data_IF_322440492999
#
_entry.id   IF_322440492999
#
_cell.length_a   1.000
_cell.length_b   1.000
_cell.length_c   1.000
_cell.angle_alpha   90.00
_cell.angle_beta   90.00
_cell.angle_gamma   90.00
#
_symmetry.space_group_name_H-M   'P 1'
#
loop_
_entity.id
_entity.type
_entity.pdbx_description
1 polymer ?
#
# COMPACT_ATOMS: atom_id res chain seq x y z
N UNK A 1 -27.14 5.56 4.76
CA UNK A 1 -26.20 4.70 4.33
C UNK A 1 -24.37 5.43 4.27
N UNK A 2 -23.91 4.19 5.49
CA UNK A 2 -22.65 5.10 5.84
C UNK A 2 -21.94 5.61 4.76
N UNK A 3 -21.10 7.22 5.06
CA UNK A 3 -20.52 7.75 4.19
C UNK A 3 -18.92 7.87 4.36
N UNK A 4 -18.47 7.32 3.51
CA UNK A 4 -16.64 6.95 3.59
C UNK A 4 -15.60 7.57 2.29
N UNK A 5 -14.85 8.34 2.70
CA UNK A 5 -13.67 9.09 1.96
C UNK A 5 -12.78 7.62 1.49
N UNK A 6 -12.25 7.82 0.68
CA UNK A 6 -11.00 7.09 0.01
C UNK A 6 -10.14 7.66 -0.52
N UNK A 7 -9.14 8.30 -0.20
CA UNK A 7 -8.03 8.83 -0.33
C UNK A 7 -7.01 7.71 -1.30
N UNK A 8 -7.03 8.27 -2.09
CA UNK A 8 -5.84 7.34 -3.19
C UNK A 8 -6.51 6.32 -3.81
N UNK A 9 -8.06 6.39 -3.65
CA UNK A 9 -8.86 5.67 -4.65
C UNK A 9 -8.41 5.25 -5.91
N UNK A 10 -8.25 5.89 -6.60
CA UNK A 10 -7.93 6.25 -8.66
C UNK A 10 -6.49 5.25 -8.43
N UNK A 11 -6.18 4.78 -7.32
CA UNK A 11 -4.69 3.41 -7.77
C UNK A 11 -4.71 2.58 -7.65
N UNK A 12 -3.89 1.67 -7.84
CA UNK A 12 -4.08 0.29 -7.56
C UNK A 12 -5.23 -0.86 -6.91
N UNK A 13 -4.88 -0.22 -5.88
CA UNK A 13 -5.70 -0.87 -4.17
C UNK A 13 -6.55 -0.31 -4.11
N UNK A 14 -6.56 0.83 -4.50
CA UNK A 14 -7.64 2.15 -4.31
C UNK A 14 -9.10 1.73 -5.00
N UNK A 15 -9.06 1.10 -6.17
CA UNK A 15 -9.91 1.13 -7.17
C UNK A 15 -10.38 -0.44 -6.32
N UNK A 16 -10.11 -0.91 -6.01
CA UNK A 16 -10.76 -3.04 -5.45
C UNK A 16 -11.02 -2.48 -4.16
N UNK A 17 -10.71 -1.55 -3.22
CA UNK A 17 -11.30 -0.77 -1.74
C UNK A 17 -12.22 -0.31 -2.58
N UNK A 18 -12.69 0.69 -3.34
CA UNK A 18 -13.81 1.43 -3.50
C UNK A 18 -14.80 0.54 -4.13
N UNK A 19 -14.61 -0.70 -5.16
CA UNK A 19 -15.63 -1.37 -5.76
C UNK A 19 -16.23 -2.35 -4.24
N UNK A 20 -15.28 -2.68 -3.74
CA UNK A 20 -15.68 -3.34 -2.45
C UNK A 20 -16.87 -2.85 -1.64
N UNK A 21 -16.38 -1.61 -1.15
CA UNK A 21 -16.95 -0.48 -0.61
C UNK A 21 -18.45 -0.22 -0.97
N UNK A 22 -18.65 -0.08 -2.47
CA UNK A 22 -20.00 0.36 -2.73
C UNK A 22 -20.83 -1.23 -2.77
N UNK A 23 -20.30 -2.07 -3.02
CA UNK A 23 -20.88 -3.52 -3.15
C UNK A 23 -21.23 -3.54 -1.74
N UNK A 24 -20.85 -3.63 -0.64
CA UNK A 24 -21.12 -3.47 0.83
C UNK A 24 -22.41 -2.30 1.00
N UNK A 25 -22.07 -1.14 -0.25
CA UNK A 25 -23.47 -0.55 0.09
C UNK A 25 -22.98 0.99 0.84
N UNK A 26 -21.99 0.93 0.88
CA UNK A 26 -21.22 2.55 1.60
C UNK A 26 -21.71 3.67 0.30
N UNK A 27 -21.85 4.99 0.61
CA UNK A 27 -21.53 5.30 0.00
C UNK A 27 -20.27 6.32 -0.08
N UNK A 28 -19.39 5.88 -1.33
CA UNK A 28 -17.88 6.31 -1.14
C UNK A 28 -17.75 7.92 -2.10
N UNK A 29 -16.78 8.92 -1.45
CA UNK A 29 -16.40 10.06 -1.32
C UNK A 29 -14.75 9.66 -2.02
N UNK A 30 -14.29 9.97 -3.72
CA UNK A 30 -13.27 9.64 -4.23
C UNK A 30 -12.77 10.85 -4.40
N UNK A 31 -11.67 11.73 -3.81
CA UNK A 31 -10.99 12.75 -4.56
C UNK A 31 -9.75 12.18 -5.19
N UNK A 32 -9.80 13.35 -6.26
CA UNK A 32 -9.15 12.97 -7.31
C UNK A 32 -8.09 14.31 -7.79
N UNK A 33 -7.32 14.54 -8.14
CA UNK A 33 -6.49 15.84 -8.48
C UNK A 33 -6.75 16.07 -10.15
N UNK A 34 -7.63 14.63 -10.85
CA UNK A 34 -8.13 14.72 -11.96
C UNK A 34 -8.88 14.03 -12.54
N UNK A 35 -10.20 14.25 -12.45
CA UNK A 35 -11.38 13.79 -12.50
C UNK A 35 -11.30 12.58 -13.97
N UNK A 36 -9.89 12.72 -14.92
CA UNK A 36 -10.30 11.84 -15.77
C UNK A 36 -9.64 10.25 -14.76
N UNK A 37 -8.30 9.99 -13.84
CA UNK A 37 -7.96 9.36 -12.90
C UNK A 37 -8.98 8.49 -12.81
N UNK A 38 -10.75 8.86 -12.48
CA UNK A 38 -11.26 7.73 -12.48
C UNK A 38 -12.17 7.17 -12.96
N UNK A 39 -12.12 7.38 -14.05
CA UNK A 39 -12.65 7.21 -15.57
C UNK A 39 -12.99 5.59 -15.14
N UNK A 40 -12.12 4.93 -15.38
CA UNK A 40 -12.56 2.73 -14.71
C UNK A 40 -13.65 2.99 -13.16
N UNK A 41 -14.36 3.88 -12.56
CA UNK A 41 -14.65 3.88 -11.12
C UNK A 41 -15.92 4.68 -11.41
N UNK A 42 -16.22 5.26 -12.59
CA UNK A 42 -17.35 6.41 -12.69
C UNK A 42 -19.09 5.17 -12.74
N UNK A 43 -18.63 4.10 -13.73
CA UNK A 43 -19.45 3.43 -13.63
C UNK A 43 -20.34 2.75 -11.85
N UNK A 44 -19.70 2.77 -11.17
CA UNK A 44 -20.10 2.37 -9.97
C UNK A 44 -21.11 3.11 -9.08
N UNK A 45 -22.41 2.85 -8.68
CA UNK A 45 -23.40 3.21 -7.90
C UNK A 45 -23.15 3.60 -6.39
N UNK A 46 -23.30 4.86 -6.18
CA UNK A 46 -22.89 5.20 -5.02
C UNK A 46 -21.66 5.46 -4.84
N UNK A 47 -20.52 5.83 -5.53
CA UNK A 47 -19.41 6.37 -5.95
C UNK A 47 -19.37 7.76 -6.60
N UNK A 48 -19.24 8.36 -5.50
CA UNK A 48 -19.08 10.36 -6.16
C UNK A 48 -17.55 10.42 -6.20
N UNK A 49 -17.03 11.20 -7.47
CA UNK A 49 -15.47 11.90 -8.04
C UNK A 49 -15.56 13.45 -7.27
N UNK A 50 -14.93 13.84 -6.62
CA UNK A 50 -14.54 14.95 -7.22
C UNK A 50 -13.03 15.48 -7.05
N UNK A 51 -12.91 16.43 -7.52
CA UNK A 51 -11.57 17.29 -8.06
C UNK A 51 -10.72 17.66 -6.89
N UNK A 52 -9.52 17.46 -5.95
CA UNK A 52 -9.20 17.95 -5.18
C UNK A 52 -7.77 17.58 -4.77
N UNK A 53 -7.23 18.61 -4.54
CA UNK A 53 -5.55 18.23 -4.47
C UNK A 53 -5.76 17.78 -2.65
N UNK A 54 -5.84 16.58 -1.90
CA UNK A 54 -5.73 15.99 -0.49
C UNK A 54 -4.29 16.78 -0.06
N UNK A 55 -3.49 17.72 -0.04
CA UNK A 55 -2.92 17.91 0.03
C UNK A 55 -2.71 19.56 0.65
N UNK A 56 -3.71 20.22 0.13
CA UNK A 56 -4.45 21.23 0.65
C UNK A 56 -5.41 21.20 1.51
N UNK A 57 -4.73 21.80 3.21
CA UNK A 57 -5.48 21.41 4.28
C UNK A 57 -6.94 22.18 4.37
N UNK A 58 -7.23 23.25 3.61
CA UNK A 58 -8.40 23.21 3.83
C UNK A 58 -9.37 22.53 2.58
N UNK A 59 -8.76 22.11 1.55
CA UNK A 59 -9.83 21.38 0.49
C UNK A 59 -9.72 19.61 1.13
N UNK A 60 -9.02 18.97 2.30
CA UNK A 60 -8.77 17.98 2.47
C UNK A 60 -9.78 17.90 3.93
N UNK A 61 -10.20 19.78 4.38
CA UNK A 61 -11.04 19.32 5.85
C UNK A 61 -12.84 19.49 5.49
N UNK A 62 -13.17 19.97 4.16
CA UNK A 62 -14.04 19.77 3.22
C UNK A 62 -14.68 18.44 3.32
N UNK A 63 -13.82 17.73 2.24
CA UNK A 63 -14.23 16.63 1.69
C UNK A 63 -14.31 15.22 3.14
N UNK A 64 -13.45 15.80 3.89
CA UNK A 64 -13.61 14.92 5.31
C UNK A 64 -14.85 15.14 6.15
N UNK A 65 -15.42 16.62 5.97
CA UNK A 65 -16.63 16.65 6.74
C UNK A 65 -17.88 16.08 6.04
N UNK A 66 -18.80 15.24 7.47
CA UNK A 66 -19.61 14.45 7.34
C UNK A 66 -18.99 13.13 6.48
N UNK A 67 -18.30 12.65 6.70
CA UNK A 67 -17.81 11.25 6.60
C UNK A 67 -17.57 10.93 8.06
N UNK A 68 -18.03 9.50 7.30
CA UNK A 68 -17.98 8.67 9.12
C UNK A 68 -17.10 7.82 9.10
N UNK A 69 -16.69 7.23 7.79
CA UNK A 69 -14.97 7.30 8.01
C UNK A 69 -14.21 7.21 6.91
N UNK A 70 -12.94 7.04 6.94
CA UNK A 70 -11.69 7.39 5.85
C UNK A 70 -11.16 6.48 6.08
N UNK A 71 -10.41 6.41 4.23
CA UNK A 71 -9.51 5.11 3.96
C UNK A 71 -8.20 6.29 3.59
N UNK A 72 -6.96 6.03 3.92
CA UNK A 72 -5.58 6.43 3.24
C UNK A 72 -5.30 5.14 2.74
N UNK A 73 -4.92 5.63 1.58
CA UNK A 73 -4.20 4.30 0.59
C UNK A 73 -3.14 5.52 0.29
N UNK A 74 -3.10 6.75 0.23
CA UNK A 74 -2.33 7.50 -0.42
C UNK A 74 -0.77 6.89 -0.27
N UNK A 75 0.23 7.03 -1.19
CA UNK A 75 2.04 6.83 -0.95
C UNK A 75 2.33 7.07 -2.14
N UNK A 76 3.79 7.24 -1.81
CA UNK A 76 4.99 7.15 -3.63
C UNK A 76 5.69 6.00 -3.20
N UNK A 77 6.08 5.29 -3.97
CA UNK A 77 7.47 4.52 -3.80
C UNK A 77 8.87 5.31 -4.29
N UNK A 78 8.56 6.08 -4.93
CA UNK A 78 9.77 6.60 -5.52
C UNK A 78 9.70 8.54 -5.12
N UNK A 79 11.23 9.36 -4.61
CA UNK A 79 11.12 10.46 -4.32
C UNK A 79 12.16 10.66 -3.52
N UNK A 80 12.77 12.15 -3.45
CA UNK A 80 12.96 12.98 -2.03
C UNK A 80 12.67 12.97 -0.97
N UNK A 81 13.23 12.84 0.04
CA UNK A 81 12.70 13.28 1.44
C UNK A 81 11.91 14.11 1.22
N UNK A 82 11.98 15.65 1.22
CA UNK A 82 10.65 15.89 1.12
C UNK A 82 9.14 15.88 0.34
N UNK A 83 9.24 14.64 -0.52
CA UNK A 83 8.51 14.32 -0.93
C UNK A 83 7.96 12.99 -0.33
N UNK A 84 8.49 11.99 -0.02
CA UNK A 84 8.11 11.23 1.37
C UNK A 84 7.62 12.12 2.46
N UNK A 85 8.32 13.20 3.02
CA UNK A 85 7.67 13.50 4.24
C UNK A 85 6.25 14.01 4.48
N UNK A 86 6.10 15.02 2.61
CA UNK A 86 4.93 15.18 2.59
C UNK A 86 4.24 14.14 2.33
N UNK A 87 3.97 13.37 1.95
CA UNK A 87 3.13 12.44 1.42
C UNK A 87 2.76 11.49 2.60
N UNK A 88 3.95 10.87 3.27
CA UNK A 88 4.02 10.14 4.28
C UNK A 88 3.60 10.68 6.09
N UNK A 89 3.41 11.48 5.94
CA UNK A 89 4.06 12.49 7.86
C UNK A 89 3.25 13.23 7.76
N UNK A 90 3.62 14.35 6.67
CA UNK A 90 2.12 15.45 6.79
C UNK A 90 0.99 15.51 5.92
N UNK A 91 0.49 14.45 5.55
CA UNK A 91 -0.62 14.47 4.86
C UNK A 91 -1.28 13.27 5.86
N UNK A 92 -0.85 12.11 6.45
CA UNK A 92 -1.51 11.78 7.69
C UNK A 92 -1.44 12.59 8.81
N UNK A 93 -0.84 13.64 9.05
CA UNK A 93 -1.24 14.60 10.24
C UNK A 93 -2.30 15.90 9.64
N UNK A 94 -2.31 16.19 8.46
CA UNK A 94 -3.39 16.57 8.29
C UNK A 94 -4.83 15.90 8.29
N UNK A 95 -4.83 14.78 7.36
CA UNK A 95 -6.01 13.78 7.93
C UNK A 95 -6.14 13.59 9.55
N UNK A 96 -5.87 13.16 10.30
CA UNK A 96 -5.91 13.06 11.85
C UNK A 96 -6.36 14.54 12.35
N UNK A 97 -5.84 15.68 11.59
CA UNK A 97 -6.31 16.57 12.47
C UNK A 97 -7.94 16.96 11.65
N UNK A 98 -8.32 16.75 10.62
CA UNK A 98 -9.37 16.77 9.90
C UNK A 98 -10.67 15.79 10.33
N UNK A 99 -10.28 14.35 11.43
CA UNK A 99 -10.70 13.50 11.32
C UNK A 99 -11.63 13.84 12.60
N UNK A 100 -10.40 14.18 13.87
CA UNK A 100 -10.85 14.69 14.89
C UNK A 100 -11.67 15.74 14.96
N UNK A 101 -11.44 17.14 13.89
CA UNK A 101 -12.42 18.58 13.30
C UNK A 101 -13.67 17.90 13.07
N UNK A 102 -13.74 17.04 12.51
CA UNK A 102 -14.89 16.52 11.96
C UNK A 102 -15.90 15.79 12.71
N UNK A 103 -15.48 14.78 13.79
CA UNK A 103 -15.37 13.51 14.55
C UNK A 103 -16.07 12.26 13.46
N UNK A 104 -15.43 12.17 12.67
CA UNK A 104 -14.87 11.11 11.87
C UNK A 104 -14.69 9.54 12.82
N UNK A 105 -15.65 8.72 12.96
CA UNK A 105 -15.22 7.56 14.11
C UNK A 105 -13.97 6.20 13.20
N UNK A 106 -14.20 6.62 12.58
CA UNK A 106 -13.17 5.28 11.77
C UNK A 106 -12.25 5.62 10.69
N UNK A 107 -10.59 5.44 11.01
CA UNK A 107 -10.01 5.26 10.10
C UNK A 107 -8.91 4.15 9.70
N UNK A 108 -8.72 3.78 8.70
CA UNK A 108 -8.20 2.86 8.34
C UNK A 108 -7.09 3.77 7.59
N UNK A 109 -5.58 3.16 8.05
CA UNK A 109 -4.56 3.32 7.30
C UNK A 109 -3.80 2.44 6.76
N UNK A 110 -3.24 2.39 5.38
CA UNK A 110 -2.32 1.69 4.37
C UNK A 110 -1.18 2.04 4.25
N UNK A 111 -0.34 1.54 5.51
CA UNK A 111 1.02 1.16 5.65
C UNK A 111 2.10 0.44 4.78
N UNK A 112 3.19 -0.16 4.95
CA UNK A 112 3.88 -0.86 4.70
C UNK A 112 4.28 -2.47 6.06
N UNK A 113 4.84 -3.31 5.26
CA UNK A 113 5.25 -4.24 6.21
C UNK A 113 7.14 -3.74 6.25
N UNK A 114 8.02 -3.94 7.38
CA UNK A 114 9.26 -3.75 8.18
C UNK A 114 9.08 -1.83 7.96
N UNK A 115 7.82 -1.63 8.71
CA UNK A 115 7.83 -0.35 9.45
C UNK A 115 7.65 -0.23 10.40
N UNK A 116 8.28 0.67 11.69
CA UNK A 116 8.38 0.93 13.15
C UNK A 116 7.90 2.23 13.23
N UNK A 117 6.72 2.62 14.23
CA UNK A 117 6.32 3.61 14.53
C UNK A 117 7.12 3.72 16.04
N UNK A 118 7.78 3.10 16.55
CA UNK A 118 8.28 3.48 17.71
C UNK A 118 9.82 3.94 17.53
N UNK A 119 10.55 3.50 16.59
CA UNK A 119 12.33 3.74 16.17
C UNK A 119 11.85 4.16 14.44
N UNK A 120 11.47 4.90 13.81
CA UNK A 120 11.24 4.98 12.10
C UNK A 120 12.44 5.18 12.09
N UNK A 121 13.17 5.72 12.54
CA UNK A 121 14.36 6.41 12.12
C UNK A 121 16.15 5.52 12.25
N UNK A 122 15.21 4.22 13.10
CA UNK A 122 16.49 3.00 12.61
C UNK A 122 16.54 2.52 10.96
N UNK A 123 15.09 2.83 10.73
CA UNK A 123 15.07 2.10 9.16
C UNK A 123 16.29 2.57 8.00
N UNK A 124 16.82 1.48 7.20
CA UNK A 124 17.55 1.81 6.24
C UNK A 124 17.17 2.67 5.04
N UNK A 125 15.67 3.02 4.94
CA UNK A 125 15.38 3.65 3.81
C UNK A 125 14.27 4.42 3.70
N UNK A 126 14.72 5.91 3.26
CA UNK A 126 13.38 7.01 3.61
C UNK A 126 12.11 6.32 3.50
N UNK A 127 12.08 5.54 2.00
CA UNK A 127 10.55 5.34 2.53
C UNK A 127 9.61 4.54 3.85
N UNK A 128 10.61 3.71 4.01
CA UNK A 128 10.50 3.06 5.64
C UNK A 128 10.12 3.71 6.55
N UNK A 129 11.32 4.58 7.14
CA UNK A 129 11.13 5.77 7.85
C UNK A 129 10.14 6.47 8.10
N UNK A 130 9.48 7.35 6.50
CA UNK A 130 8.67 8.61 6.30
C UNK A 130 7.07 7.31 6.87
N UNK A 131 7.14 6.44 6.60
CA UNK A 131 5.81 5.52 6.65
C UNK A 131 5.62 5.03 8.27
N UNK A 132 6.66 4.57 9.01
CA UNK A 132 6.84 4.94 10.08
C UNK A 132 6.61 5.82 10.68
N UNK A 133 6.92 7.04 10.71
CA UNK A 133 6.74 7.94 11.03
C UNK A 133 5.32 9.09 10.88
N UNK A 134 4.62 8.21 10.22
CA UNK A 134 3.38 8.31 9.48
C UNK A 134 2.25 7.64 10.51
N UNK A 135 2.28 6.76 10.87
CA UNK A 135 2.06 5.47 11.93
C UNK A 135 2.10 6.05 13.09
N UNK A 136 3.15 6.86 13.49
CA UNK A 136 3.43 7.31 14.89
C UNK A 136 2.42 8.39 14.96
N UNK A 137 2.57 9.41 14.12
CA UNK A 137 1.68 10.16 13.82
C UNK A 137 0.03 10.09 14.06
N UNK A 138 -0.30 9.22 13.12
CA UNK A 138 -2.00 8.68 13.16
C UNK A 138 -2.44 8.45 15.02
N UNK A 139 -0.78 6.81 14.93
CA UNK A 139 -0.94 6.62 16.72
C UNK A 139 -1.48 7.43 17.86
N UNK A 140 -0.39 8.51 17.64
CA UNK A 140 -0.54 9.87 18.79
C UNK A 140 -1.81 10.08 18.61
N UNK A 141 -2.40 10.85 17.29
CA UNK A 141 -3.80 11.54 17.63
C UNK A 141 -4.98 10.15 17.49
N UNK A 142 -4.66 8.77 17.46
CA UNK A 142 -6.20 8.34 17.95
C UNK A 142 -5.86 8.01 19.29
N UNK A 143 -4.88 8.21 20.05
CA UNK A 143 -5.05 7.81 21.70
C UNK A 143 -5.74 9.11 22.05
N UNK A 144 -5.79 9.62 21.57
CA UNK A 144 -6.66 10.89 22.52
C UNK A 144 -5.77 11.31 23.28
N UNK A 145 -4.76 11.58 23.39
CA UNK A 145 -3.96 12.81 24.10
C UNK A 145 -4.04 14.44 24.15
N UNK A 146 -5.27 14.84 24.14
CA UNK A 146 -5.74 16.02 24.18
C UNK A 146 -5.19 16.69 26.02
N UNK A 147 -4.50 17.17 26.42
CA UNK A 147 -4.32 17.20 27.63
C UNK A 147 -5.13 18.16 27.73
N UNK A 148 -6.06 17.73 29.12
CA UNK A 148 -7.09 19.11 29.64
C UNK A 148 -8.85 18.28 29.79
N UNK A 149 -9.01 17.59 28.65
CA UNK A 149 -10.10 17.19 28.79
C UNK A 149 -10.32 15.46 28.88
N UNK A 150 -11.19 15.46 30.02
CA UNK A 150 -11.25 13.97 30.41
C UNK A 150 -12.22 13.18 29.04
N UNK A 151 -12.46 13.55 28.10
CA UNK A 151 -13.24 12.94 26.54
C UNK A 151 -12.07 12.33 25.88
N UNK A 152 -12.29 10.83 25.56
CA UNK A 152 -11.64 10.33 25.03
C UNK A 152 -12.27 10.73 23.22
N UNK A 153 -11.56 11.89 22.74
CA UNK A 153 -11.99 12.48 21.45
C UNK A 153 -10.90 12.06 20.40
N UNK A 154 -11.06 10.43 20.39
CA UNK A 154 -10.47 9.85 19.03
C UNK A 154 -10.59 9.36 18.23
N UNK A 155 -10.60 8.55 16.93
CA UNK A 155 -10.92 8.15 16.12
C UNK A 155 -10.34 6.03 16.13
N UNK A 156 -11.09 5.48 15.87
CA UNK A 156 -11.16 3.83 15.63
C UNK A 156 -9.83 3.88 14.74
N UNK A 157 -8.88 3.47 14.97
CA UNK A 157 -7.53 3.41 13.64
C UNK A 157 -7.05 1.98 13.40
N UNK A 158 -7.37 1.34 12.50
CA UNK A 158 -6.61 0.23 11.88
C UNK A 158 -5.75 1.03 10.73
N UNK A 159 -4.21 0.32 11.10
CA UNK A 159 -3.02 0.42 10.45
C UNK A 159 -2.84 -1.20 9.68
N UNK A 160 -2.80 -0.84 8.22
CA UNK A 160 -2.47 -1.99 7.30
C UNK A 160 -1.04 -2.39 7.35
N UNK A 161 -0.28 -3.17 7.70
CA UNK A 161 1.05 -3.22 6.81
C UNK A 161 1.35 -4.46 5.36
N UNK A 162 0.59 -3.91 4.77
CA UNK A 162 0.74 -5.52 3.53
C UNK A 162 2.47 -5.17 2.90
N UNK A 163 2.36 -6.60 2.96
CA UNK A 163 3.54 -6.82 1.92
C UNK A 163 3.47 -6.00 0.35
N UNK A 164 4.33 -7.10 -0.78
CA UNK A 164 4.25 -6.50 -1.78
C UNK A 164 2.79 -6.52 -2.47
N UNK A 165 2.02 -6.17 -3.10
CA UNK A 165 0.77 -6.31 -3.21
C UNK A 165 0.53 -6.88 -4.98
N UNK A 166 -0.03 -7.77 -5.38
CA UNK A 166 0.06 -8.55 -6.86
C UNK A 166 -1.32 -8.62 -6.85
N UNK A 167 -1.77 -8.44 -8.39
CA UNK A 167 -2.79 -8.26 -9.25
C UNK A 167 -2.60 -8.09 -10.31
N UNK A 168 -3.71 -8.38 -11.41
CA UNK A 168 -4.38 -7.94 -12.58
C UNK A 168 -3.62 -7.07 -13.36
N UNK A 169 -3.07 -5.72 -12.43
CA UNK A 169 -2.67 -4.62 -12.71
C UNK A 169 -1.63 -3.41 -11.56
N UNK A 170 -0.65 -5.18 -10.74
CA UNK A 170 0.17 -4.25 -10.16
C UNK A 170 1.42 -4.07 -11.23
N UNK A 171 2.40 -3.49 -10.54
CA UNK A 171 3.52 -2.64 -10.78
C UNK A 171 4.98 -3.22 -10.54
N UNK A 172 4.46 -4.84 -9.87
CA UNK A 172 5.52 -5.74 -9.54
C UNK A 172 5.67 -6.98 -10.71
N UNK A 173 4.79 -7.49 -10.66
CA UNK A 173 5.08 -9.14 -11.60
C UNK A 173 4.74 -8.71 -13.04
N UNK A 174 3.78 -8.12 -12.80
CA UNK A 174 3.59 -7.69 -15.02
C UNK A 174 5.09 -6.94 -15.62
N UNK A 175 5.65 -5.86 -14.39
CA UNK A 175 7.03 -5.63 -14.77
C UNK A 175 8.51 -6.64 -14.75
N UNK A 176 8.23 -7.12 -14.07
CA UNK A 176 9.41 -8.48 -14.60
C UNK A 176 9.10 -9.38 -15.79
N UNK A 177 7.46 -9.50 -15.85
CA UNK A 177 7.07 -10.22 -17.10
C UNK A 177 7.08 -9.55 -18.26
N UNK A 178 7.30 -8.50 -17.94
CA UNK A 178 7.44 -7.30 -19.58
C UNK A 178 9.20 -6.77 -19.68
N UNK A 179 9.70 -7.07 -19.03
CA UNK A 179 11.35 -7.10 -18.94
C UNK A 179 11.91 -8.15 -19.22
N UNK A 180 11.18 -9.06 -18.95
CA UNK A 180 11.38 -10.90 -19.40
C UNK A 180 11.25 -10.69 -20.78
N UNK A 181 10.08 -10.37 -21.67
CA UNK A 181 9.82 -10.25 -22.65
C UNK A 181 11.32 -9.27 -23.65
N UNK A 182 11.54 -8.34 -23.52
CA UNK A 182 12.84 -7.70 -23.59
C UNK A 182 13.93 -8.48 -24.06
N UNK A 183 14.14 -8.63 -22.67
CA UNK A 183 15.87 -9.54 -22.38
C UNK A 183 15.87 -10.22 -22.03
N UNK A 184 16.49 -11.32 -22.65
CA UNK A 184 17.15 -12.43 -22.71
C UNK A 184 18.01 -12.98 -21.33
N UNK A 185 18.43 -12.08 -20.27
CA UNK A 185 18.53 -12.38 -19.31
C UNK A 185 18.36 -11.59 -18.15
N UNK A 186 17.94 -11.39 -16.78
CA UNK A 186 17.51 -10.51 -15.69
C UNK A 186 19.20 -10.53 -14.96
N UNK A 187 19.69 -9.11 -14.89
CA UNK A 187 20.46 -8.87 -14.19
C UNK A 187 19.79 -8.71 -12.91
N UNK A 188 19.51 -8.80 -11.80
CA UNK A 188 18.67 -8.52 -10.29
C UNK A 188 19.49 -8.28 -9.37
N UNK A 189 19.46 -6.89 -8.72
CA UNK A 189 19.64 -6.25 -7.83
C UNK A 189 18.72 -6.88 -6.56
N UNK A 190 19.37 -6.99 -5.34
CA UNK A 190 18.49 -7.26 -4.20
C UNK A 190 17.83 -9.09 -4.54
N UNK A 191 18.32 -9.57 -5.15
CA UNK A 191 17.67 -11.22 -5.64
C UNK A 191 17.41 -12.47 -4.77
N UNK A 192 18.19 -11.64 -3.14
CA UNK A 192 17.67 -12.55 -2.21
C UNK A 192 16.93 -12.19 -0.96
N UNK A 193 16.40 -10.81 -1.41
CA UNK A 193 15.22 -10.42 -0.80
C UNK A 193 13.51 -11.19 -0.49
N UNK A 194 13.30 -11.25 0.55
CA UNK A 194 12.85 -11.82 0.98
C UNK A 194 10.86 -11.13 0.98
N UNK A 195 10.02 -12.00 0.29
CA UNK A 195 9.00 -11.03 -0.01
C UNK A 195 7.53 -12.29 0.75
N UNK A 196 6.23 -12.08 0.86
CA UNK A 196 5.75 -12.33 1.11
C UNK A 196 4.29 -11.96 0.88
N UNK A 197 4.10 -12.38 -0.77
CA UNK A 197 3.14 -11.08 -1.41
C UNK A 197 1.53 -11.64 -1.16
N UNK A 198 1.19 -10.14 -0.60
CA UNK A 198 -0.53 -10.50 -0.43
C UNK A 198 -1.76 -9.69 -1.84
N UNK A 199 -2.58 -10.55 -1.91
CA UNK A 199 -3.42 -10.13 -2.85
C UNK A 199 -4.12 -8.98 -3.09
N UNK A 200 -4.31 -8.45 -4.14
CA UNK A 200 -5.07 -7.01 -3.84
C UNK A 200 -6.48 -6.86 -3.12
N UNK A 201 -7.14 -8.58 -3.50
CA UNK A 201 -8.82 -8.41 -3.00
C UNK A 201 -8.80 -8.66 -1.92
N UNK A 202 -7.63 -9.60 -1.42
CA UNK A 202 -7.47 -9.44 0.16
C UNK A 202 -7.05 -8.82 0.73
N UNK A 203 -6.16 -7.51 0.68
CA UNK A 203 -6.17 -6.24 0.74
C UNK A 203 -7.56 -5.68 1.30
N UNK A 204 -8.51 -5.42 -0.44
CA UNK A 204 -9.39 -5.10 -0.10
C UNK A 204 -10.73 -5.11 0.72
N UNK A 205 -10.38 -6.36 0.90
CA UNK A 205 -11.24 -6.92 1.82
C UNK A 205 -10.92 -7.03 3.61
N UNK A 206 -9.33 -6.77 3.96
CA UNK A 206 -9.21 -6.51 5.01
C UNK A 206 -9.68 -5.12 5.17
N UNK A 207 -9.27 -3.88 4.63
CA UNK A 207 -9.87 -2.61 4.82
C UNK A 207 -11.43 -2.30 5.15
N UNK A 208 -12.53 -2.90 4.32
CA UNK A 208 -13.86 -3.45 4.46
C UNK A 208 -13.83 -4.32 5.79
N UNK A 209 -13.32 -5.49 6.12
CA UNK A 209 -13.66 -5.85 7.85
C UNK A 209 -12.65 -4.89 8.82
N UNK A 210 -11.58 -4.34 8.58
CA UNK A 210 -11.59 -3.02 9.44
C UNK A 210 -12.96 -2.27 9.81
N UNK A 211 -13.39 -1.52 8.42
CA UNK A 211 -14.24 -0.56 8.75
C UNK A 211 -16.10 -1.64 9.05
N UNK A 212 -15.96 -2.83 9.13
CA UNK A 212 -17.14 -2.84 9.69
C UNK A 212 -16.85 -3.54 11.11
N UNK A 213 -15.88 -3.29 11.34
CA UNK A 213 -15.30 -3.69 13.51
C UNK A 213 -15.23 -5.33 13.63
N UNK A 214 -14.66 -5.85 12.79
CA UNK A 214 -14.48 -7.51 12.74
C UNK A 214 -12.94 -7.77 13.55
N UNK A 215 -12.14 -6.58 13.63
CA UNK A 215 -11.07 -6.87 14.35
C UNK A 215 -11.46 -6.77 15.80
N UNK A 216 -10.97 -7.60 16.61
CA UNK A 216 -11.85 -7.57 17.93
C UNK A 216 -10.58 -6.73 18.69
N UNK A 217 -9.63 -6.74 18.04
CA UNK A 217 -8.12 -5.90 18.92
C UNK A 217 -8.15 -4.38 19.44
N UNK A 218 -7.79 -3.93 20.60
CA UNK A 218 -8.03 -2.61 20.71
C UNK A 218 -7.44 -1.68 19.96
N UNK A 219 -8.09 -0.63 19.96
CA UNK A 219 -7.38 0.89 18.60
C UNK A 219 -6.75 1.55 19.50
N UNK A 220 -6.03 1.92 19.02
CA UNK A 220 -4.91 1.63 17.70
C UNK A 220 -4.31 0.27 17.55
N UNK A 221 -4.50 -0.16 16.68
CA UNK A 221 -4.26 -1.78 15.85
C UNK A 221 -3.14 -1.76 14.81
N UNK A 222 -2.68 -2.53 14.57
CA UNK A 222 -1.71 -2.69 13.53
C UNK A 222 -1.58 -4.28 13.11
N UNK A 223 -2.20 -4.50 11.54
CA UNK A 223 -2.37 -5.51 11.65
C UNK A 223 -1.10 -5.72 9.86
N UNK A 224 -0.63 -6.75 10.07
CA UNK A 224 0.09 -7.34 8.97
C UNK A 224 -0.47 -7.83 7.96
N UNK A 225 -0.41 -7.41 6.31
CA UNK A 225 -1.50 -8.16 5.56
C UNK A 225 -0.39 -9.06 4.41
N UNK A 226 -0.50 -10.41 4.85
CA UNK A 226 0.78 -11.18 3.85
C UNK A 226 -0.19 -12.43 3.20
N UNK A 227 0.44 -12.94 2.05
CA UNK A 227 0.04 -14.38 1.65
C UNK A 227 0.17 -15.44 2.61
N UNK A 228 0.49 -16.76 2.32
CA UNK A 228 0.63 -18.06 2.73
C UNK A 228 2.09 -18.08 2.34
N UNK A 229 2.75 -17.80 1.36
CA UNK A 229 4.31 -18.41 0.71
C UNK A 229 5.10 -16.84 1.01
N UNK A 230 6.29 -17.57 1.40
CA UNK A 230 7.69 -16.75 1.29
C UNK A 230 9.12 -17.08 0.23
N UNK A 231 8.63 -16.17 -0.36
CA UNK A 231 9.39 -15.99 -1.66
C UNK A 231 10.63 -15.20 -1.46
N UNK A 232 12.09 -15.51 -2.69
CA UNK A 232 13.04 -14.60 -3.07
C UNK A 232 12.52 -13.55 -3.90
N UNK A 233 13.38 -12.52 -4.01
CA UNK A 233 12.71 -11.38 -5.07
C UNK A 233 13.37 -12.09 -6.51
N UNK A 234 14.42 -13.07 -6.52
CA UNK A 234 15.04 -13.69 -7.62
C UNK A 234 13.40 -14.98 -8.10
N UNK A 235 12.68 -15.61 -7.51
CA UNK A 235 11.59 -16.96 -7.38
C UNK A 235 10.91 -16.00 -7.79
N UNK A 236 10.26 -14.91 -7.43
CA UNK A 236 9.12 -14.01 -8.11
C UNK A 236 9.72 -13.51 -9.17
N UNK A 237 10.42 -13.23 -9.77
CA UNK A 237 10.85 -13.07 -11.08
C UNK A 237 10.77 -13.67 -12.35
N UNK A 238 11.08 -15.02 -12.10
CA UNK A 238 11.77 -16.10 -12.36
C UNK A 238 9.65 -16.98 -12.64
N UNK A 239 9.41 -16.84 -11.60
CA UNK A 239 7.75 -17.05 -11.77
C UNK A 239 6.91 -16.26 -12.59
N UNK A 240 7.23 -15.24 -12.33
CA UNK A 240 6.61 -13.96 -13.55
C UNK A 240 6.71 -14.47 -14.66
N UNK A 241 7.69 -14.49 -15.23
CA UNK A 241 8.47 -15.55 -16.57
C UNK A 241 7.68 -16.55 -16.74
N UNK A 242 8.07 -17.83 -16.31
CA UNK A 242 7.17 -18.69 -16.07
C UNK A 242 5.77 -18.85 -16.28
N UNK A 243 5.01 -18.01 -15.59
CA UNK A 243 3.47 -17.98 -15.80
C UNK A 243 3.28 -17.18 -17.19
N UNK A 244 4.19 -16.11 -17.39
CA UNK A 244 3.43 -15.58 -19.23
C UNK A 244 4.44 -16.47 -19.79
N UNK A 245 4.53 -17.72 -19.83
CA UNK A 245 4.81 -18.38 -20.65
C UNK A 245 5.76 -18.12 -21.78
N UNK A 246 7.23 -17.52 -21.10
CA UNK A 246 8.49 -17.20 -21.51
C UNK A 246 9.76 -18.08 -21.45
N UNK A 247 10.49 -18.25 -22.22
CA UNK A 247 11.32 -19.36 -22.08
C UNK A 247 11.18 -20.73 -22.20
N UNK A 248 10.24 -20.87 -23.12
CA UNK A 248 9.51 -22.50 -23.18
C UNK A 248 8.58 -22.01 -21.93
N UNK A 249 8.14 -21.70 -21.25
CA UNK A 249 7.87 -22.07 -20.23
C UNK A 249 8.51 -22.23 -18.87
N UNK A 250 9.98 -21.87 -18.72
CA UNK A 250 11.05 -22.01 -17.75
C UNK A 250 11.52 -20.20 -16.96
N UNK A 251 10.83 -19.26 -18.05
CA UNK A 251 11.27 -18.25 -17.34
C UNK A 251 12.77 -17.79 -18.08
N UNK A 252 13.33 -16.26 -18.24
CA UNK A 252 14.37 -16.09 -18.43
C UNK A 252 15.51 -16.14 -17.17
N UNK A 253 16.88 -16.87 -17.51
CA UNK A 253 17.58 -16.94 -16.69
C UNK A 253 18.02 -15.41 -15.83
N UNK A 254 17.73 -15.33 -14.31
CA UNK A 254 17.78 -14.35 -13.83
C UNK A 254 19.21 -14.41 -12.65
N UNK A 255 19.83 -13.66 -12.51
CA UNK A 255 21.43 -13.86 -12.06
C UNK A 255 21.53 -12.22 -10.91
N UNK A 256 21.58 -12.48 -9.60
CA UNK A 256 21.94 -11.63 -8.65
C UNK A 256 22.78 -10.71 -8.82
N UNK A 257 23.15 -9.48 -8.72
CA UNK A 257 23.82 -8.89 -8.65
C UNK A 257 24.58 -8.46 -7.37
N UNK A 258 26.15 -8.77 -7.08
CA UNK A 258 26.90 -7.97 -5.87
C UNK A 258 26.20 -6.53 -5.60
N UNK A 259 26.79 -6.41 -4.71
CA UNK A 259 25.91 -5.00 -3.72
C UNK A 259 26.15 -3.64 -4.72
N UNK A 260 27.64 -3.26 -5.06
CA UNK A 260 28.42 -2.32 -5.50
C UNK A 260 27.29 -2.34 -6.54
N UNK A 261 27.35 -3.65 -7.79
CA UNK A 261 26.66 -3.48 -8.92
C UNK A 261 25.01 -3.41 -8.58
N UNK A 262 24.34 -3.68 -8.23
CA UNK A 262 23.42 -3.08 -7.61
C UNK A 262 22.83 -1.74 -7.40
N UNK A 263 23.42 -1.12 -6.78
CA UNK A 263 23.61 0.08 -6.71
C UNK A 263 23.85 0.96 -7.70
N UNK A 264 24.95 0.28 -8.61
CA UNK A 264 25.65 1.07 -10.03
C UNK A 264 23.83 1.29 -10.85
N UNK A 265 23.18 -0.12 -11.05
CA UNK A 265 22.09 -0.25 -11.68
C UNK A 265 21.35 0.38 -11.35
N UNK A 266 21.15 0.66 -10.54
CA UNK A 266 19.63 1.50 -8.92
C UNK A 266 19.92 2.94 -9.60
N UNK A 267 21.36 3.71 -9.68
CA UNK A 267 21.41 5.03 -9.84
C UNK A 267 21.47 5.16 -11.40
N UNK A 268 21.64 4.24 -12.41
CA UNK A 268 21.63 4.63 -14.13
C UNK A 268 19.93 4.37 -14.13
N UNK A 269 19.22 3.72 -13.12
CA UNK A 269 17.61 3.72 -13.52
C UNK A 269 17.62 5.23 -13.38
N UNK A 270 17.76 5.38 -12.42
CA UNK A 270 17.47 6.82 -11.79
C UNK A 270 17.84 8.15 -12.76
N UNK A 271 18.45 8.10 -13.94
CA UNK A 271 18.92 9.00 -14.59
C UNK A 271 17.66 9.08 -16.10
N UNK A 272 16.90 7.60 -16.27
CA UNK A 272 16.47 7.28 -17.36
C UNK A 272 14.58 8.38 -16.90
N UNK A 273 14.12 8.73 -17.95
CA UNK A 273 12.68 9.62 -17.44
C UNK A 273 11.98 8.90 -17.05
N UNK A 274 10.86 8.97 -16.00
CA UNK A 274 10.06 8.32 -15.51
C UNK A 274 10.04 7.88 -14.34
N UNK A 275 9.40 7.41 -13.49
CA UNK A 275 9.45 6.17 -12.50
C UNK A 275 10.51 5.07 -12.78
N UNK A 276 11.49 4.93 -12.11
CA UNK A 276 12.57 3.57 -12.47
C UNK A 276 11.77 2.60 -11.69
N UNK A 277 12.75 1.83 -12.30
CA UNK A 277 11.90 0.27 -11.35
C UNK A 277 12.74 0.00 -10.62
N UNK A 278 13.61 0.32 -10.08
CA UNK A 278 14.32 0.50 -8.91
C UNK A 278 15.15 1.37 -8.12
N UNK A 279 15.05 1.97 -7.21
CA UNK A 279 15.88 2.99 -6.77
C UNK A 279 17.08 2.64 -5.45
N UNK A 280 18.02 3.59 -5.17
CA UNK A 280 18.62 3.06 -4.27
C UNK A 280 18.10 2.69 -2.28
N UNK A 281 17.24 3.64 -2.60
CA UNK A 281 15.89 3.39 -1.49
C UNK A 281 15.57 2.85 -2.04
N UNK A 282 14.78 1.40 -2.54
CA UNK A 282 14.29 0.10 -2.81
C UNK A 282 15.07 -0.52 -2.21
N UNK A 283 16.47 -0.87 -2.80
CA UNK A 283 17.40 -1.24 -2.42
C UNK A 283 18.09 -1.39 -0.76
N UNK A 284 17.26 -0.02 0.17
CA UNK A 284 18.25 0.03 1.34
C UNK A 284 16.31 -0.66 1.60
N UNK A 285 15.66 -0.41 1.28
CA UNK A 285 14.39 -1.35 2.05
C UNK A 285 14.48 -2.31 1.71
N UNK A 286 14.97 -3.03 0.42
CA UNK A 286 15.09 -4.58 0.54
C UNK A 286 15.97 -5.49 1.75
N UNK A 287 16.39 -4.39 2.78
CA UNK A 287 17.35 -4.94 3.96
C UNK A 287 16.74 -5.45 5.26
N UNK A 288 15.32 -5.08 4.99
CA UNK A 288 14.16 -5.54 5.60
C UNK A 288 13.50 -6.32 5.12
N UNK A 289 12.87 -7.92 5.64
CA UNK A 289 12.57 -8.87 5.53
C UNK A 289 11.00 -8.04 5.47
N UNK A 290 10.63 -8.80 3.74
CA UNK A 290 9.11 -7.76 3.64
C UNK A 290 8.28 -9.11 3.78
N UNK A 291 8.11 -9.68 4.67
CA UNK A 291 7.12 -11.21 5.58
C UNK A 291 6.66 -10.33 7.23
N UNK A 292 5.81 -11.24 7.20
CA UNK A 292 4.96 -11.26 8.59
C UNK A 292 6.49 -11.49 9.88
N UNK A 293 6.04 -10.55 10.40
CA UNK A 293 6.87 -10.72 11.79
C UNK A 293 7.00 -11.59 13.08
N UNK A 294 5.42 -12.02 12.87
CA UNK A 294 4.01 -12.46 14.00
C UNK A 294 4.36 -11.82 14.90
N UNK A 295 4.74 -10.74 15.35
CA UNK A 295 4.50 -9.58 16.12
C UNK A 295 3.10 -8.85 16.60
N UNK A 296 2.44 -9.01 15.65
CA UNK A 296 1.25 -8.83 14.91
C UNK A 296 0.21 -9.36 14.28
N UNK A 297 -1.14 -9.09 14.61
CA UNK A 297 -2.70 -10.44 13.96
C UNK A 297 -2.34 -10.20 12.29
N UNK A 298 -2.70 -11.05 11.98
CA UNK A 298 -2.61 -11.28 10.20
C UNK A 298 -3.94 -11.55 9.83
N UNK A 299 -3.79 -11.59 8.36
CA UNK A 299 -5.48 -11.82 7.87
C UNK A 299 -6.29 -12.49 8.18
N UNK A 300 -6.19 -13.14 9.03
CA UNK A 300 -7.01 -14.71 9.59
C UNK A 300 -7.39 -13.89 10.63
N UNK A 301 -7.07 -12.67 11.50
CA UNK A 301 -8.11 -12.18 12.59
C UNK A 301 -9.14 -11.54 12.09
N UNK A 302 -8.58 -11.00 10.69
CA UNK A 302 -9.90 -10.68 10.27
C UNK A 302 -10.90 -11.28 9.72
N UNK A 303 -10.72 -12.85 9.22
CA UNK A 303 -11.73 -13.73 8.91
C UNK A 303 -11.72 -14.01 7.86
N UNK A 304 -10.40 -13.53 7.38
CA UNK A 304 -9.60 -13.52 6.00
C UNK A 304 -8.61 -14.94 5.75
N UNK A 305 -8.96 -15.82 4.68
CA UNK A 305 -7.85 -17.08 4.41
C UNK A 305 -7.35 -16.26 3.70
N UNK A 306 -6.13 -16.08 3.15
CA UNK A 306 -4.71 -15.39 2.54
C UNK A 306 -4.84 -16.55 0.77
N UNK A 307 -4.98 -16.05 -0.12
CA UNK A 307 -4.96 -16.52 -1.22
C UNK A 307 -3.43 -16.66 -1.42
N UNK A 308 -3.04 -17.94 -2.68
CA UNK A 308 -1.94 -17.80 -3.17
C UNK A 308 -1.61 -17.47 -4.13
N UNK A 309 -0.41 -17.11 -4.36
CA UNK A 309 -0.07 -16.17 -5.64
C UNK A 309 -0.05 -16.73 -7.02
N UNK A 310 0.46 -18.17 -6.81
CA UNK A 310 0.58 -18.59 -8.23
C UNK A 310 -0.64 -18.70 -9.12
N UNK A 311 -1.78 -19.53 -8.26
CA UNK A 311 -3.33 -19.89 -9.77
C UNK A 311 -3.73 -18.09 -10.22
N UNK A 312 -3.31 -17.40 -8.59
CA UNK A 312 -4.57 -16.22 -9.79
C UNK A 312 -3.03 -15.07 -10.52
N UNK A 313 -1.72 -15.65 -10.15
CA UNK A 313 -0.75 -14.35 -11.07
C UNK A 313 -0.88 -15.20 -12.39
N UNK A 314 -1.22 -16.11 -12.29
CA UNK A 314 -1.21 -17.15 -13.92
C UNK A 314 -2.56 -16.74 -14.57
N UNK A 315 -4.16 -16.53 -13.88
CA UNK A 315 -4.97 -16.04 -14.76
C UNK A 315 -4.83 -14.65 -15.07
N UNK A 316 -3.76 -14.06 -14.80
CA UNK A 316 -3.37 -12.43 -15.43
C UNK A 316 -1.84 -12.81 -16.51
N UNK A 317 -1.29 -12.92 -16.32
CA UNK A 317 0.20 -13.33 -16.43
C UNK A 317 0.23 -14.13 -18.19
N UNK A 318 -0.77 -15.33 -17.93
CA UNK A 318 -0.78 -15.99 -19.45
C UNK A 318 -1.56 -15.21 -20.34
N UNK A 319 -0.92 -15.15 -22.03
CA UNK A 319 -1.62 -14.64 -22.81
C UNK A 319 -1.18 -13.34 -22.64
N UNK A 320 -0.30 -12.22 -22.40
CA UNK A 320 -0.58 -11.27 -22.27
C UNK A 320 1.44 -10.95 -23.72
#
# INVERSE_FOLDING_TARGET
>A
MKKILVLGGTGFVGAHVCEKLVREGWAVTLPTRRRSNANALQHLPGLTVLECDVHDEAALAQVVAGQDAVVNLVAILHGNQAAFERTHVALPRKIAKACLAHGVKQLVHVSALGTDALQPQTLPSMYLRSKGEGEAVLIQAASGAVAGSGERGGFDLSILRPSVIFGAQDKFLNVFAKLQKIFPVLPLAGANAQFQPVWVQDVATAVVRCLAGASQAASPRTIELVGPEVFTLKQLVQLSGQLAGLGGGFGRPVFGLPDWAARLQAKLMGLAPGEPVMSTDNLDSMKVPNVATGKFPGLDSLGITASALQPIAQGYLQGR
#
